data_IF_125774260943
#
_entry.id   IF_125774260943
#
_cell.length_a   1.000
_cell.length_b   1.000
_cell.length_c   1.000
_cell.angle_alpha   90.00
_cell.angle_beta   90.00
_cell.angle_gamma   90.00
#
_symmetry.space_group_name_H-M   'P 1'
#
loop_
_entity.id
_entity.type
_entity.pdbx_description
1 polymer ?
#
# COMPACT_ATOMS: atom_id res chain seq x y z
N UNK A 1 -1.82 18.89 -10.07
CA UNK A 1 -3.26 19.08 -10.57
C UNK A 1 -4.00 18.91 -11.60
N UNK A 2 -4.13 20.43 -11.93
CA UNK A 2 -4.50 20.77 -13.39
C UNK A 2 -4.02 19.88 -14.52
N UNK A 3 -2.56 19.60 -14.54
CA UNK A 3 -1.92 19.00 -15.88
C UNK A 3 -2.86 17.10 -15.16
N UNK A 4 -2.66 17.11 -14.29
CA UNK A 4 -3.58 15.42 -14.47
C UNK A 4 -4.92 15.77 -14.67
N UNK A 5 -5.71 16.72 -14.39
CA UNK A 5 -7.19 17.00 -14.49
C UNK A 5 -7.49 16.96 -16.20
N UNK A 6 -6.05 17.35 -17.05
CA UNK A 6 -5.94 17.41 -18.34
C UNK A 6 -6.17 16.18 -19.31
N UNK A 7 -5.25 14.89 -18.37
CA UNK A 7 -5.54 13.90 -18.86
C UNK A 7 -6.55 13.03 -19.03
N UNK A 8 -7.94 13.35 -17.79
CA UNK A 8 -8.84 12.84 -18.14
C UNK A 8 -10.11 14.00 -18.87
N UNK A 9 -9.74 14.98 -19.49
CA UNK A 9 -10.31 16.04 -20.24
C UNK A 9 -11.35 15.31 -21.09
N UNK A 10 -12.59 15.49 -21.56
CA UNK A 10 -12.98 15.07 -22.84
C UNK A 10 -12.68 15.98 -24.05
N UNK A 11 -11.73 16.63 -23.71
CA UNK A 11 -10.73 17.71 -24.82
C UNK A 11 -9.84 16.94 -26.01
N UNK A 12 -9.64 16.51 -26.32
CA UNK A 12 -8.44 15.90 -27.29
C UNK A 12 -7.36 16.72 -27.42
N UNK A 13 -7.68 18.31 -27.17
CA UNK A 13 -6.70 19.53 -27.32
C UNK A 13 -5.93 19.05 -26.63
N UNK A 14 -6.60 19.65 -24.76
CA UNK A 14 -5.93 19.30 -24.07
C UNK A 14 -4.81 18.11 -23.32
N UNK A 15 -5.67 16.96 -24.06
CA UNK A 15 -4.83 16.02 -23.41
C UNK A 15 -3.75 15.71 -24.68
N UNK A 16 -3.70 16.51 -26.13
CA UNK A 16 -2.52 16.44 -26.86
C UNK A 16 -1.70 17.33 -26.05
N UNK A 17 -2.09 18.52 -25.93
CA UNK A 17 -1.01 19.52 -25.12
C UNK A 17 -0.51 19.03 -23.85
N UNK A 18 -1.30 18.42 -23.17
CA UNK A 18 -0.55 17.59 -21.57
C UNK A 18 0.96 16.48 -22.54
N UNK A 19 0.53 15.76 -23.10
CA UNK A 19 1.00 14.62 -23.85
C UNK A 19 2.74 15.39 -24.73
N UNK A 20 2.47 16.48 -24.74
CA UNK A 20 3.99 17.30 -25.10
C UNK A 20 4.83 17.98 -24.00
N UNK A 21 3.86 18.64 -22.82
CA UNK A 21 4.63 18.96 -21.96
C UNK A 21 5.09 18.00 -20.30
N UNK A 22 4.52 16.31 -20.68
CA UNK A 22 5.19 15.90 -20.13
C UNK A 22 6.44 15.14 -19.49
N UNK A 23 7.33 15.10 -20.76
CA UNK A 23 8.59 15.18 -20.14
C UNK A 23 9.17 16.28 -19.44
N UNK A 24 8.68 17.11 -19.90
CA UNK A 24 9.40 18.58 -18.89
C UNK A 24 8.64 18.39 -17.69
N UNK A 25 7.30 18.35 -17.59
CA UNK A 25 6.93 17.66 -16.10
C UNK A 25 7.02 16.55 -14.85
N UNK A 26 7.50 15.53 -15.72
CA UNK A 26 8.42 14.33 -15.04
C UNK A 26 9.96 14.80 -14.68
N UNK A 27 10.05 15.50 -15.08
CA UNK A 27 11.85 15.95 -15.29
C UNK A 27 12.10 17.03 -14.09
N UNK A 28 10.75 17.68 -13.87
CA UNK A 28 10.58 18.95 -12.73
C UNK A 28 10.33 18.11 -11.47
N UNK A 29 9.22 17.52 -11.59
CA UNK A 29 8.76 17.02 -10.11
C UNK A 29 9.90 15.53 -9.55
N UNK A 30 10.72 15.04 -10.49
CA UNK A 30 11.49 14.51 -9.79
C UNK A 30 13.10 15.13 -9.75
N UNK A 31 13.36 16.19 -10.05
CA UNK A 31 14.54 17.37 -9.78
C UNK A 31 13.90 17.71 -8.48
N UNK A 32 12.79 18.39 -8.26
CA UNK A 32 12.00 19.20 -6.80
C UNK A 32 12.48 18.01 -5.79
N UNK A 33 12.10 16.73 -5.78
CA UNK A 33 11.99 15.85 -5.18
C UNK A 33 13.33 15.54 -4.56
N UNK A 34 14.23 15.55 -5.68
CA UNK A 34 15.36 15.57 -5.12
C UNK A 34 16.28 16.04 -4.21
N UNK A 35 15.86 17.62 -4.52
CA UNK A 35 16.40 18.45 -3.91
C UNK A 35 16.24 18.82 -2.34
N UNK A 36 15.01 17.91 -1.99
CA UNK A 36 14.77 17.34 -0.59
C UNK A 36 16.15 16.84 0.43
N UNK A 37 16.91 15.44 -0.34
CA UNK A 37 17.66 14.68 -0.17
C UNK A 37 18.54 15.27 0.91
N UNK A 38 18.84 14.46 2.25
CA UNK A 38 19.48 15.07 3.01
C UNK A 38 19.26 16.03 4.11
N UNK A 39 17.99 16.41 3.72
CA UNK A 39 16.97 17.82 4.50
C UNK A 39 16.96 17.08 5.93
N UNK A 40 16.89 17.95 6.91
CA UNK A 40 16.11 17.87 8.22
C UNK A 40 14.40 18.24 7.86
N UNK A 41 13.49 17.69 8.01
CA UNK A 41 11.86 17.38 7.69
C UNK A 41 11.06 18.25 8.61
N UNK A 42 11.19 19.52 8.85
CA UNK A 42 10.54 20.25 9.95
C UNK A 42 9.51 21.17 9.21
N UNK A 43 8.22 21.92 9.94
CA UNK A 43 7.85 23.01 9.55
C UNK A 43 7.24 23.20 8.25
N UNK A 44 7.96 23.89 7.59
CA UNK A 44 6.95 24.70 6.39
C UNK A 44 7.81 23.60 5.37
N UNK A 45 9.48 22.70 5.45
CA UNK A 45 9.96 22.02 4.81
C UNK A 45 9.04 21.09 4.11
N UNK A 46 8.55 20.07 5.56
CA UNK A 46 7.60 19.00 5.27
C UNK A 46 6.48 18.89 4.39
N UNK A 47 5.66 20.39 4.51
CA UNK A 47 4.76 20.83 3.24
C UNK A 47 5.02 20.61 2.15
N UNK A 48 6.56 21.31 1.82
CA UNK A 48 7.26 20.82 0.52
C UNK A 48 7.34 19.87 -0.33
N UNK A 49 8.12 19.26 0.70
CA UNK A 49 8.51 17.94 0.43
C UNK A 49 7.06 16.91 0.44
N UNK A 50 5.73 17.17 1.17
CA UNK A 50 4.97 16.18 0.77
C UNK A 50 4.24 16.44 -0.60
N UNK A 51 4.46 17.98 -1.00
CA UNK A 51 4.10 18.57 -2.75
C UNK A 51 4.84 17.50 -3.11
N UNK A 52 6.19 17.60 -3.35
CA UNK A 52 7.09 17.10 -4.42
C UNK A 52 6.98 15.58 -3.88
N UNK A 53 6.59 15.20 -3.16
CA UNK A 53 6.07 13.44 -3.17
C UNK A 53 4.57 13.08 -3.73
N UNK A 54 3.88 14.04 -3.74
CA UNK A 54 2.60 13.89 -4.22
C UNK A 54 2.27 13.90 -6.04
N UNK A 55 3.51 15.13 -6.23
CA UNK A 55 3.41 15.63 -7.52
C UNK A 55 4.17 14.31 -8.54
N UNK A 56 5.35 13.93 -7.40
CA UNK A 56 6.11 12.62 -8.06
C UNK A 56 5.14 11.62 -8.30
N UNK A 57 4.46 11.34 -7.11
CA UNK A 57 3.77 10.19 -6.69
C UNK A 57 2.30 10.14 -8.54
N UNK A 58 1.66 10.85 -8.30
CA UNK A 58 0.77 11.25 -9.19
C UNK A 58 1.61 10.83 -10.79
N UNK A 59 2.60 11.49 -11.01
CA UNK A 59 3.23 11.15 -12.38
C UNK A 59 3.25 10.02 -12.54
N UNK A 60 4.04 9.30 -11.92
CA UNK A 60 4.07 7.38 -11.41
C UNK A 60 3.15 6.63 -12.09
N UNK A 61 1.74 7.47 -11.07
CA UNK A 61 1.25 6.70 -11.37
C UNK A 61 0.47 6.83 -12.51
N UNK A 62 0.46 7.94 -12.97
CA UNK A 62 -0.28 8.12 -14.69
C UNK A 62 0.46 7.32 -15.54
N UNK A 63 1.33 7.43 -15.29
CA UNK A 63 2.55 6.72 -16.79
C UNK A 63 2.42 5.31 -16.31
N UNK A 64 1.86 4.61 -15.38
CA UNK A 64 1.56 3.68 -14.58
C UNK A 64 0.92 2.75 -15.68
N UNK A 65 -0.14 3.37 -15.36
CA UNK A 65 -1.75 2.56 -16.14
C UNK A 65 -1.71 3.15 -17.61
N UNK A 66 -1.93 4.95 -17.86
CA UNK A 66 -2.42 5.46 -18.51
C UNK A 66 -1.07 6.20 -19.84
N UNK A 67 0.06 6.03 -19.42
CA UNK A 67 1.24 5.80 -20.15
C UNK A 67 1.33 5.21 -21.63
N UNK A 68 2.28 5.96 -22.35
CA UNK A 68 2.69 4.48 -23.51
C UNK A 68 3.18 3.50 -23.04
N UNK A 69 3.41 2.54 -24.00
CA UNK A 69 3.59 1.23 -23.68
C UNK A 69 5.54 1.64 -23.02
N UNK A 70 6.04 2.31 -24.01
CA UNK A 70 7.25 3.04 -23.51
C UNK A 70 7.42 3.28 -22.25
N UNK A 71 6.41 4.30 -21.92
CA UNK A 71 6.61 5.18 -20.60
C UNK A 71 6.07 4.35 -19.39
N UNK A 72 5.43 3.38 -19.75
CA UNK A 72 4.97 2.27 -18.48
C UNK A 72 6.00 1.05 -17.94
N UNK A 73 6.75 0.92 -19.04
CA UNK A 73 8.23 0.14 -18.95
C UNK A 73 9.04 1.49 -18.14
N UNK A 74 9.36 2.02 -18.82
CA UNK A 74 10.44 3.31 -18.03
C UNK A 74 9.91 3.47 -16.42
N UNK A 75 8.80 3.78 -15.89
CA UNK A 75 8.16 4.22 -14.82
C UNK A 75 8.60 2.82 -14.13
N UNK A 76 8.09 1.70 -14.72
CA UNK A 76 8.09 0.50 -13.68
C UNK A 76 9.78 0.01 -13.84
N UNK A 77 11.27 0.43 -14.60
CA UNK A 77 12.09 -0.12 -14.13
C UNK A 77 13.14 0.92 -13.67
N UNK A 78 12.93 2.06 -14.17
CA UNK A 78 13.57 3.70 -13.60
C UNK A 78 13.30 4.67 -12.59
N UNK A 79 12.13 5.18 -13.31
CA UNK A 79 11.28 6.09 -12.40
C UNK A 79 11.15 5.91 -11.01
N UNK A 80 10.52 4.58 -10.53
CA UNK A 80 10.09 3.95 -9.45
C UNK A 80 11.35 3.53 -8.42
N UNK A 81 12.13 3.23 -9.25
CA UNK A 81 13.71 2.97 -8.63
C UNK A 81 14.18 4.86 -7.99
N UNK A 82 14.25 5.99 -8.79
CA UNK A 82 14.38 6.96 -8.37
C UNK A 82 13.52 7.47 -7.26
N UNK A 83 12.44 7.14 -7.26
CA UNK A 83 11.25 7.15 -5.91
C UNK A 83 11.79 6.65 -4.70
N UNK A 84 12.20 5.76 -4.78
CA UNK A 84 12.22 4.62 -3.38
C UNK A 84 13.70 5.09 -3.06
N UNK A 85 14.64 5.58 -4.08
CA UNK A 85 15.71 6.20 -3.41
C UNK A 85 15.56 7.68 -2.52
N UNK A 86 14.73 7.93 -3.38
CA UNK A 86 14.55 9.59 -2.70
C UNK A 86 13.98 9.50 -1.26
N UNK A 87 12.84 8.40 -1.59
CA UNK A 87 11.85 7.53 0.30
C UNK A 87 13.23 7.65 1.12
N UNK A 88 14.14 6.67 0.84
CA UNK A 88 15.26 6.05 1.56
C UNK A 88 16.26 6.95 2.13
N UNK A 89 16.49 8.37 1.36
CA UNK A 89 17.05 9.56 1.74
C UNK A 89 16.75 10.50 2.98
N UNK A 90 15.04 10.05 3.24
CA UNK A 90 14.43 10.39 4.18
C UNK A 90 14.07 9.72 5.24
N UNK A 91 14.15 10.32 6.57
CA UNK A 91 14.03 9.65 7.64
C UNK A 91 12.35 9.00 7.87
N UNK A 92 12.54 7.75 7.17
CA UNK A 92 10.83 7.32 7.46
C UNK A 92 10.31 7.21 8.76
N UNK A 93 11.44 6.74 9.58
CA UNK A 93 11.21 6.24 10.94
C UNK A 93 10.38 7.88 11.73
N UNK A 94 10.64 8.72 11.73
CA UNK A 94 10.55 10.33 12.03
C UNK A 94 9.06 10.11 11.60
N UNK A 95 8.31 9.69 10.46
CA UNK A 95 7.27 10.47 10.13
C UNK A 95 5.96 9.49 10.86
N UNK A 96 5.69 9.76 11.92
CA UNK A 96 4.15 9.05 13.45
C UNK A 96 3.76 10.23 13.36
N UNK A 97 2.69 9.58 13.94
CA UNK A 97 2.02 10.68 14.58
C UNK A 97 1.92 10.85 16.30
N UNK A 98 1.56 11.96 16.85
CA UNK A 98 1.58 12.49 18.43
C UNK A 98 0.89 11.61 19.18
N UNK A 99 0.69 11.10 20.30
CA UNK A 99 -0.43 11.14 21.01
C UNK A 99 -1.00 12.16 21.52
N UNK A 100 -2.10 12.38 20.80
CA UNK A 100 -3.38 12.88 21.07
C UNK A 100 -4.68 12.86 21.65
N UNK A 101 -4.49 11.79 22.53
CA UNK A 101 -5.56 11.17 23.90
C UNK A 101 -5.83 12.19 24.46
N UNK A 102 -4.70 12.94 25.27
CA UNK A 102 -5.17 14.24 26.60
C UNK A 102 -4.69 15.40 25.73
N UNK A 103 -4.83 15.52 24.42
CA UNK A 103 -4.22 16.97 23.53
C UNK A 103 -6.07 17.88 24.04
N UNK A 104 -6.11 18.61 24.44
CA UNK A 104 -7.05 19.73 24.42
C UNK A 104 -6.91 20.55 22.88
N UNK A 105 -8.35 20.73 22.95
CA UNK A 105 -8.35 21.63 21.43
C UNK A 105 -7.49 23.30 21.03
N UNK A 106 -7.23 23.62 22.15
CA UNK A 106 -6.10 24.94 21.75
C UNK A 106 -4.66 24.66 21.71
N UNK A 107 -4.30 23.02 22.39
CA UNK A 107 -3.22 22.49 21.98
C UNK A 107 -2.98 22.00 20.96
N UNK A 108 -3.93 21.61 19.96
CA UNK A 108 -4.18 21.23 18.86
C UNK A 108 -3.53 21.61 17.71
N UNK A 109 -2.07 21.61 16.74
CA UNK A 109 -1.42 22.00 15.61
C UNK A 109 -2.18 21.07 14.64
N UNK A 110 -3.77 20.96 13.95
CA UNK A 110 -4.36 20.64 13.01
C UNK A 110 -3.36 20.88 11.61
N UNK A 111 -2.55 21.81 11.23
CA UNK A 111 -2.33 21.55 10.18
C UNK A 111 -0.71 20.72 9.90
N UNK A 112 0.11 20.63 11.16
CA UNK A 112 0.82 20.30 11.40
C UNK A 112 0.64 18.24 11.11
N UNK A 113 -0.93 18.23 11.84
CA UNK A 113 -1.31 16.75 12.31
C UNK A 113 -1.59 16.47 10.43
N UNK A 114 -2.27 17.34 9.69
CA UNK A 114 -2.54 16.71 8.47
C UNK A 114 -1.38 16.61 7.91
N UNK A 115 -0.28 17.52 7.66
CA UNK A 115 0.90 17.40 6.87
C UNK A 115 1.56 16.13 7.23
N UNK A 116 1.22 15.83 8.57
CA UNK A 116 2.08 14.48 8.99
C UNK A 116 1.12 12.95 8.92
N UNK A 117 0.04 13.35 8.33
CA UNK A 117 -0.76 12.10 7.79
C UNK A 117 -0.69 11.68 6.20
N UNK A 118 -0.60 12.90 5.95
CA UNK A 118 0.23 12.79 4.14
C UNK A 118 1.14 11.95 3.41
N UNK A 119 2.29 12.72 4.56
CA UNK A 119 3.24 12.03 4.86
C UNK A 119 2.94 10.47 4.95
N UNK A 120 2.38 9.86 5.75
CA UNK A 120 2.48 8.40 6.35
C UNK A 120 1.79 7.87 5.08
N UNK A 121 0.64 8.58 4.32
CA UNK A 121 -0.08 7.74 3.78
C UNK A 121 0.59 8.12 2.56
N UNK A 122 1.27 8.81 1.68
CA UNK A 122 2.30 8.57 0.82
C UNK A 122 3.16 8.02 0.99
N UNK A 123 3.87 7.52 1.92
CA UNK A 123 4.75 6.35 1.87
C UNK A 123 4.60 5.13 2.24
N UNK A 124 3.28 5.05 2.69
CA UNK A 124 2.20 3.91 2.21
C UNK A 124 2.00 3.59 1.00
N UNK A 125 1.88 4.42 0.53
CA UNK A 125 1.31 4.34 -0.98
C UNK A 125 2.57 3.88 -2.19
N UNK A 126 3.53 4.58 -2.05
CA UNK A 126 5.01 3.98 -2.46
C UNK A 126 4.91 2.52 -2.20
N UNK A 127 5.16 1.93 -0.86
CA UNK A 127 4.69 0.54 -0.63
C UNK A 127 3.68 0.00 -1.63
N UNK A 128 2.85 0.56 -1.28
CA UNK A 128 1.61 -0.26 -2.58
C UNK A 128 1.60 -0.12 -3.79
N UNK A 129 2.42 0.95 -4.26
CA UNK A 129 2.86 0.75 -5.98
C UNK A 129 3.91 -0.35 -5.82
N UNK A 130 4.87 -0.38 -5.39
CA UNK A 130 5.90 -1.72 -5.22
C UNK A 130 5.39 -3.00 -5.25
N UNK A 131 4.28 -2.90 -4.04
CA UNK A 131 3.44 -4.28 -3.90
C UNK A 131 2.57 -4.87 -5.12
N UNK A 132 2.04 -3.55 -6.17
CA UNK A 132 1.48 -3.87 -7.24
C UNK A 132 2.31 -4.22 -8.37
N UNK A 133 3.25 -4.01 -8.84
CA UNK A 133 4.40 -4.37 -9.47
C UNK A 133 5.00 -5.48 -9.68
N UNK A 134 4.73 -6.10 -8.07
CA UNK A 134 5.13 -7.22 -7.63
C UNK A 134 4.21 -8.71 -8.02
N UNK A 135 2.95 -7.68 -7.64
CA UNK A 135 1.62 -8.49 -8.09
C UNK A 135 0.97 -8.85 -9.30
N UNK A 136 1.47 -7.34 -10.05
CA UNK A 136 1.07 -7.57 -11.45
C UNK A 136 1.62 -8.03 -12.87
N UNK A 137 3.41 -7.22 -12.56
CA UNK A 137 3.97 -7.25 -13.14
C UNK A 137 5.51 -8.08 -13.01
N UNK A 138 5.20 -9.06 -12.16
CA UNK A 138 6.56 -9.97 -11.40
C UNK A 138 7.42 -9.37 -11.71
N UNK A 139 7.94 -8.00 -10.64
CA UNK A 139 8.99 -6.99 -10.62
C UNK A 139 9.40 -7.41 -9.09
N UNK A 140 10.54 -7.68 -8.79
CA UNK A 140 11.31 -7.76 -7.00
C UNK A 140 10.76 -6.35 -6.55
N UNK A 141 10.38 -6.67 -5.53
CA UNK A 141 9.32 -5.14 -4.63
C UNK A 141 11.10 -4.63 -4.29
N UNK A 142 11.54 -3.44 -4.17
CA UNK A 142 12.18 -2.25 -3.25
C UNK A 142 12.24 -2.07 -2.21
N UNK A 143 10.99 -2.15 -1.67
CA UNK A 143 11.07 -1.29 -0.70
C UNK A 143 10.82 -3.21 0.44
N UNK A 144 12.43 -3.21 0.96
CA UNK A 144 12.12 -4.27 2.44
C UNK A 144 11.20 -4.09 2.95
N UNK A 145 10.42 -4.93 3.60
CA UNK A 145 9.25 -4.85 4.47
C UNK A 145 10.07 -4.31 5.62
N UNK A 146 11.30 -4.40 6.40
CA UNK A 146 11.94 -3.67 7.97
C UNK A 146 11.80 -2.12 7.54
N UNK A 147 11.95 -1.75 6.26
CA UNK A 147 12.06 -0.44 6.00
C UNK A 147 11.22 0.35 6.41
N UNK A 148 10.09 -0.19 6.12
CA UNK A 148 8.62 0.47 6.37
C UNK A 148 8.00 0.63 8.20
N UNK A 149 9.05 1.46 8.60
CA UNK A 149 9.44 1.66 9.62
C UNK A 149 8.31 3.22 10.45
N UNK A 150 8.09 3.61 9.43
CA UNK A 150 6.79 4.50 9.44
C UNK A 150 5.68 4.58 10.09
N UNK A 151 4.87 5.45 10.94
CA UNK A 151 3.61 5.51 12.00
C UNK A 151 2.28 4.86 10.67
N UNK A 152 1.13 4.29 11.65
CA UNK A 152 0.49 4.48 10.73
C UNK A 152 -0.89 5.13 10.33
N UNK A 153 -1.15 5.70 9.33
CA UNK A 153 -2.08 6.43 8.83
C UNK A 153 -3.54 6.32 9.66
N UNK A 154 -3.98 7.37 10.00
CA UNK A 154 -5.00 7.91 10.88
C UNK A 154 -6.58 6.89 9.93
N UNK A 155 -7.51 6.49 10.41
CA UNK A 155 -8.79 6.03 9.90
C UNK A 155 -9.17 7.67 8.83
N UNK A 156 -10.33 6.90 8.11
CA UNK A 156 -10.84 8.07 7.07
C UNK A 156 -11.68 9.35 7.52
N UNK A 157 -12.11 9.19 8.86
CA UNK A 157 -12.99 9.53 9.48
C UNK A 157 -12.09 10.86 10.22
N UNK A 158 -10.73 10.69 10.87
CA UNK A 158 -9.60 11.65 11.09
C UNK A 158 -9.35 12.54 9.75
N UNK A 159 -8.53 11.76 8.54
CA UNK A 159 -8.46 12.66 7.34
C UNK A 159 -9.62 13.37 6.61
N UNK A 160 -10.38 13.20 6.67
CA UNK A 160 -11.99 13.57 5.97
C UNK A 160 -12.78 14.23 6.92
N UNK A 161 -12.22 14.79 8.07
CA UNK A 161 -12.90 15.84 9.13
C UNK A 161 -12.41 17.49 8.34
N UNK A 162 -14.00 17.99 8.64
CA UNK A 162 -13.88 19.25 8.21
C UNK A 162 -13.34 20.08 8.98
N UNK A 163 -13.13 20.28 10.53
CA UNK A 163 -12.19 21.09 11.34
C UNK A 163 -11.88 20.48 12.56
N UNK A 164 -10.80 21.45 12.95
CA UNK A 164 -9.75 20.68 13.80
C UNK A 164 -10.64 20.18 14.86
N UNK A 165 -11.72 20.74 15.62
CA UNK A 165 -12.51 19.62 16.65
C UNK A 165 -12.96 18.48 16.01
N UNK A 166 -13.76 18.17 14.97
CA UNK A 166 -14.13 16.82 14.55
C UNK A 166 -12.96 16.04 14.09
N UNK A 167 -11.78 16.21 13.96
CA UNK A 167 -10.45 15.78 13.68
C UNK A 167 -10.12 15.31 14.71
N UNK A 168 -9.88 16.19 16.00
CA UNK A 168 -9.62 15.99 17.38
C UNK A 168 -9.78 14.72 17.65
N UNK A 169 -11.59 14.88 17.78
CA UNK A 169 -12.57 13.93 18.87
C UNK A 169 -12.13 12.61 17.88
N UNK A 170 -12.26 12.41 16.60
CA UNK A 170 -11.94 10.92 15.92
C UNK A 170 -10.74 10.48 15.96
N UNK A 171 -9.75 11.68 16.30
CA UNK A 171 -8.03 11.21 16.55
C UNK A 171 -8.17 10.72 17.59
N UNK A 172 -8.77 10.84 18.93
CA UNK A 172 -8.83 10.86 20.61
C UNK A 172 -9.57 9.05 20.66
N UNK A 173 -10.87 8.78 19.86
CA UNK A 173 -11.12 7.75 19.71
C UNK A 173 -10.61 6.99 19.42
N UNK A 174 -9.95 7.33 17.60
CA UNK A 174 -8.94 5.96 17.11
C UNK A 174 -7.96 5.77 18.29
N UNK A 175 -7.29 6.41 18.65
CA UNK A 175 -5.91 6.23 19.29
C UNK A 175 -6.02 5.77 20.36
N UNK A 176 -7.48 5.83 21.59
CA UNK A 176 -7.80 4.85 22.30
C UNK A 176 -8.24 3.74 22.51
N UNK A 177 -8.88 2.78 20.96
CA UNK A 177 -9.36 1.75 20.99
C UNK A 177 -7.94 1.24 19.70
N UNK A 178 -6.74 1.79 19.38
CA UNK A 178 -6.21 1.05 18.46
C UNK A 178 -4.63 1.06 19.10
N UNK A 179 -3.88 2.49 19.31
CA UNK A 179 -2.68 2.67 19.93
C UNK A 179 -2.12 3.46 18.49
N UNK A 180 -0.89 4.52 19.16
CA UNK A 180 -0.02 5.10 18.50
C UNK A 180 1.77 4.57 18.05
N UNK A 181 1.53 3.64 18.62
CA UNK A 181 2.81 3.19 18.45
C UNK A 181 3.28 2.40 17.96
N UNK A 182 2.98 2.05 16.75
CA UNK A 182 2.84 1.02 15.56
C UNK A 182 3.99 1.48 14.58
N UNK A 183 4.84 0.91 14.04
CA UNK A 183 5.14 1.52 12.81
C UNK A 183 4.17 -0.14 11.77
N UNK A 184 4.44 0.47 10.50
CA UNK A 184 3.92 -0.38 9.86
C UNK A 184 4.25 -1.87 9.54
N UNK A 185 6.00 -1.77 9.61
CA UNK A 185 6.94 -3.26 10.12
C UNK A 185 5.82 -4.10 11.33
N UNK A 186 5.68 -3.40 12.22
CA UNK A 186 5.29 -3.94 13.21
C UNK A 186 3.68 -4.41 13.24
N UNK A 187 2.65 -4.04 12.76
CA UNK A 187 1.71 -4.10 12.65
C UNK A 187 1.62 -5.60 12.02
N UNK A 188 2.18 -5.60 10.60
CA UNK A 188 2.46 -6.95 9.81
C UNK A 188 3.50 -7.85 10.43
N UNK A 189 3.98 -7.59 11.25
CA UNK A 189 4.81 -8.46 12.06
C UNK A 189 4.20 -9.39 12.95
N UNK A 190 2.65 -8.62 13.90
CA UNK A 190 2.04 -8.84 14.40
C UNK A 190 0.49 -9.59 13.90
N UNK A 191 0.52 -8.91 12.37
CA UNK A 191 -0.48 -9.97 11.71
C UNK A 191 0.32 -11.33 11.53
N UNK A 192 1.50 -12.01 11.04
CA UNK A 192 2.22 -13.14 11.25
C UNK A 192 2.60 -14.01 12.06
N UNK A 193 1.69 -13.27 13.43
CA UNK A 193 2.14 -14.28 14.36
C UNK A 193 0.95 -15.37 14.77
N UNK A 194 1.64 -16.44 15.46
CA UNK A 194 0.41 -17.32 15.79
C UNK A 194 -0.64 -17.35 16.04
N UNK A 195 -0.90 -16.82 16.59
CA UNK A 195 -1.94 -15.90 17.44
C UNK A 195 -1.82 -14.82 17.63
N UNK A 196 -2.95 -14.46 17.12
CA UNK A 196 -3.71 -12.56 17.31
C UNK A 196 -4.62 -12.62 18.42
N UNK A 197 -4.91 -12.27 19.80
CA UNK A 197 -5.74 -12.15 20.49
C UNK A 197 -6.39 -10.98 20.35
N UNK A 198 -7.50 -11.07 21.47
CA UNK A 198 -8.92 -10.33 20.74
C UNK A 198 -8.70 -8.93 20.49
N UNK A 199 -7.90 -8.34 21.98
CA UNK A 199 -7.45 -7.34 21.79
C UNK A 199 -6.38 -6.29 20.73
N UNK A 200 -5.71 -7.15 20.16
CA UNK A 200 -5.10 -6.76 19.03
C UNK A 200 -5.49 -7.12 17.87
N UNK A 201 -6.72 -7.94 17.55
CA UNK A 201 -7.30 -8.14 16.37
C UNK A 201 -8.59 -7.11 16.71
N UNK A 202 -8.90 -6.08 17.73
CA UNK A 202 -9.81 -4.75 17.99
C UNK A 202 -8.53 -3.99 17.21
N UNK A 203 -7.31 -4.11 18.04
CA UNK A 203 -6.47 -2.90 17.58
C UNK A 203 -6.17 -2.94 16.04
N UNK A 204 -5.94 -3.65 15.52
CA UNK A 204 -6.00 -4.44 13.87
C UNK A 204 -6.88 -3.56 13.35
N UNK A 205 -8.30 -4.08 13.78
CA UNK A 205 -9.70 -3.68 12.84
C UNK A 205 -9.76 -2.75 13.04
N UNK A 206 -9.20 -1.75 14.23
CA UNK A 206 -9.65 0.15 14.12
C UNK A 206 -8.46 0.94 13.11
N UNK A 207 -7.62 -0.09 12.36
CA UNK A 207 -6.94 0.97 11.98
C UNK A 207 -7.21 1.03 10.20
N UNK A 208 -6.66 2.18 9.78
CA UNK A 208 -7.54 2.45 8.67
C UNK A 208 -7.21 1.62 7.48
N UNK A 209 -8.27 1.84 6.53
CA UNK A 209 -8.54 0.49 5.47
C UNK A 209 -7.21 0.33 4.58
N UNK A 210 -6.66 1.51 4.51
CA UNK A 210 -5.04 1.32 3.92
C UNK A 210 -4.04 0.71 4.19
N UNK A 211 -3.99 1.28 6.03
CA UNK A 211 -3.56 0.00 6.58
C UNK A 211 -3.34 -1.62 6.62
N UNK A 212 -4.94 -1.93 6.40
CA UNK A 212 -5.46 -3.52 5.89
C UNK A 212 -4.41 -3.56 4.68
N UNK A 213 -4.75 -3.09 3.69
CA UNK A 213 -4.45 -2.96 2.49
C UNK A 213 -2.97 -3.28 2.31
N UNK A 214 -2.28 -2.85 3.12
CA UNK A 214 -0.75 -2.82 3.22
C UNK A 214 -0.27 -4.07 4.34
N UNK A 215 -0.83 -4.43 4.88
CA UNK A 215 -0.91 -5.85 5.43
C UNK A 215 -0.96 -6.99 4.16
N UNK A 216 -2.12 -7.01 3.78
CA UNK A 216 -2.11 -8.26 2.70
C UNK A 216 -1.05 -7.74 1.73
N UNK A 217 -0.76 -6.45 1.47
CA UNK A 217 0.22 -6.57 0.33
C UNK A 217 1.49 -6.92 0.63
N UNK A 218 2.00 -6.87 1.78
CA UNK A 218 3.17 -6.77 2.54
C UNK A 218 2.88 -9.29 2.84
N UNK A 219 1.82 -9.29 3.03
CA UNK A 219 2.19 -11.16 2.60
C UNK A 219 2.50 -11.19 1.22
N UNK A 220 1.46 -10.72 -0.27
CA UNK A 220 1.78 -10.36 -1.53
C UNK A 220 3.50 -10.42 -1.54
N UNK A 221 4.12 -9.07 -0.73
CA UNK A 221 5.44 -9.64 -1.05
C UNK A 221 6.23 -10.52 -0.57
N UNK A 222 6.03 -11.07 0.38
CA UNK A 222 7.00 -12.66 1.16
C UNK A 222 6.27 -13.22 0.62
N UNK A 223 5.13 -13.85 -0.34
CA UNK A 223 4.98 -15.06 -0.61
C UNK A 223 5.80 -14.65 -1.78
N UNK A 224 6.11 -13.41 -2.98
CA UNK A 224 7.03 -13.10 -3.90
C UNK A 224 8.29 -13.65 -3.40
N UNK A 225 9.09 -13.03 -2.71
CA UNK A 225 10.32 -13.30 -1.94
C UNK A 225 10.48 -14.65 -1.61
N UNK A 226 9.57 -15.49 -1.22
CA UNK A 226 9.50 -17.15 -1.29
C UNK A 226 9.93 -18.07 -2.05
N UNK A 227 11.06 -18.84 -2.02
CA UNK A 227 11.48 -19.92 -2.84
C UNK A 227 10.90 -21.08 -2.49
N UNK A 228 9.68 -22.14 -3.25
CA UNK A 228 10.16 -23.08 -2.84
C UNK A 228 10.74 -24.50 -3.53
N UNK A 229 11.89 -23.87 -3.81
CA UNK A 229 13.24 -24.83 -3.94
C UNK A 229 13.90 -24.34 -2.67
N UNK A 230 13.92 -23.47 -1.91
CA UNK A 230 14.50 -23.39 -1.45
C UNK A 230 13.93 -23.20 0.32
N UNK A 231 14.43 -24.07 1.18
CA UNK A 231 13.68 -24.19 2.02
C UNK A 231 12.77 -25.60 2.70
N UNK A 232 12.21 -25.21 3.88
CA UNK A 232 11.19 -26.19 4.37
C UNK A 232 10.11 -25.89 4.23
N UNK A 233 8.61 -26.42 3.97
CA UNK A 233 7.65 -26.12 4.05
C UNK A 233 6.98 -24.98 5.12
N UNK A 234 8.03 -25.12 6.48
CA UNK A 234 7.63 -24.55 7.78
C UNK A 234 7.80 -23.06 7.33
N UNK A 235 8.69 -22.86 6.39
CA UNK A 235 9.19 -21.04 6.48
C UNK A 235 7.53 -20.71 6.38
N UNK A 236 6.56 -21.29 5.47
CA UNK A 236 5.13 -20.63 5.27
C UNK A 236 4.22 -20.26 6.06
N UNK A 237 4.86 -21.06 7.08
CA UNK A 237 3.76 -20.70 8.61
C UNK A 237 3.40 -19.74 8.91
N UNK A 238 4.09 -18.60 9.13
CA UNK A 238 3.49 -17.22 9.30
C UNK A 238 3.06 -16.69 8.65
N UNK A 239 3.35 -16.94 6.87
CA UNK A 239 2.12 -16.43 6.15
C UNK A 239 0.45 -16.93 5.93
N UNK A 240 0.91 -18.16 6.08
CA UNK A 240 -0.37 -18.47 6.81
C UNK A 240 -1.17 -18.14 7.84
N UNK A 241 -0.38 -17.74 8.78
CA UNK A 241 -0.88 -17.12 10.13
C UNK A 241 -1.35 -16.04 9.97
N UNK A 242 -0.42 -15.21 8.88
CA UNK A 242 -1.23 -13.67 8.22
C UNK A 242 -2.23 -13.45 7.50
N UNK A 243 -2.40 -14.62 7.03
CA UNK A 243 -3.75 -14.51 6.06
C UNK A 243 -5.08 -15.31 6.86
N UNK A 244 -4.98 -15.64 7.90
CA UNK A 244 -6.14 -16.06 8.67
C UNK A 244 -6.25 -15.34 9.73
N UNK A 245 -5.26 -14.44 9.95
CA UNK A 245 -5.21 -12.87 11.06
C UNK A 245 -6.25 -12.01 10.63
N UNK A 246 -5.46 -12.09 9.15
CA UNK A 246 -6.05 -10.67 8.51
C UNK A 246 -7.69 -11.17 8.05
N UNK A 247 -7.87 -11.95 7.61
CA UNK A 247 -9.48 -12.64 7.34
C UNK A 247 -10.01 -11.88 8.71
N UNK A 248 -9.79 -12.81 9.80
CA UNK A 248 -10.65 -12.56 11.16
C UNK A 248 -10.81 -11.01 11.79
N UNK A 249 -9.88 -10.30 11.34
CA UNK A 249 -9.79 -8.94 11.48
C UNK A 249 -10.54 -8.18 11.30
N UNK A 250 -10.56 -8.16 9.10
CA UNK A 250 -11.72 -8.04 8.41
C UNK A 250 -12.41 -7.95 8.53
N UNK A 251 -13.10 -9.47 8.85
CA UNK A 251 -14.64 -9.81 9.13
C UNK A 251 -15.09 -9.22 10.35
N UNK A 252 -14.58 -8.98 11.46
CA UNK A 252 -14.46 -7.83 12.78
C UNK A 252 -14.42 -6.65 12.60
N UNK A 253 -13.85 -6.00 11.86
CA UNK A 253 -14.12 -4.47 11.28
C UNK A 253 -15.12 -4.27 10.15
N UNK A 254 -16.04 -5.28 9.83
CA UNK A 254 -17.07 -4.69 9.25
C UNK A 254 -18.30 -5.16 10.09
N UNK A 255 -18.03 -5.34 11.23
CA UNK A 255 -19.12 -5.28 12.19
C UNK A 255 -18.87 -3.89 13.27
N UNK A 256 -17.50 -3.82 13.36
CA UNK A 256 -17.17 -2.12 13.98
C UNK A 256 -17.69 -1.27 13.21
N UNK A 257 -17.16 -1.04 11.86
CA UNK A 257 -17.55 -0.39 10.86
C UNK A 257 -19.23 0.17 10.29
N UNK A 258 -20.06 -1.16 10.36
CA UNK A 258 -21.33 -0.86 10.41
C UNK A 258 -22.20 -0.30 11.25
N UNK A 259 -21.39 0.33 12.50
CA UNK A 259 -21.48 1.31 13.17
C UNK A 259 -21.21 2.65 13.29
N UNK A 260 -20.30 2.71 11.95
CA UNK A 260 -19.99 4.40 11.57
C UNK A 260 -19.56 4.52 10.12
N UNK A 261 -20.98 5.21 9.43
CA UNK A 261 -21.17 5.20 8.00
C UNK A 261 -20.09 6.10 7.61
N UNK A 262 -19.75 6.64 8.34
CA UNK A 262 -18.10 7.97 8.06
C UNK A 262 -17.17 7.42 7.61
N UNK A 263 -16.75 5.72 7.92
CA UNK A 263 -15.40 4.79 7.41
C UNK A 263 -15.63 4.39 5.95
N UNK A 264 -17.06 4.18 5.24
CA UNK A 264 -17.58 3.80 4.47
C UNK A 264 -17.76 4.37 3.23
N UNK A 265 -17.01 5.85 3.14
CA UNK A 265 -16.72 6.72 2.05
C UNK A 265 -15.86 6.07 0.98
N UNK A 266 -16.88 6.15 -0.22
CA UNK A 266 -16.29 6.02 -1.62
C UNK A 266 -15.34 4.57 -1.65
N UNK A 267 -14.88 3.42 -1.26
CA UNK A 267 -14.20 2.43 -0.67
C UNK A 267 -13.52 2.41 -2.11
N UNK A 268 -13.48 2.58 -3.03
CA UNK A 268 -12.35 2.98 -4.18
C UNK A 268 -12.20 1.82 -5.11
N UNK A 269 -10.19 1.90 -4.71
CA UNK A 269 -9.71 0.63 -5.17
C UNK A 269 -9.86 -0.35 -3.50
N UNK A 270 -9.85 0.05 -2.84
CA UNK A 270 -9.76 -0.63 -1.20
C UNK A 270 -11.18 -2.08 -0.94
N UNK A 271 -12.08 -1.52 -1.33
CA UNK A 271 -12.97 -2.29 -1.55
C UNK A 271 -12.84 -3.90 -2.33
N UNK A 272 -11.45 -4.31 -2.74
CA UNK A 272 -10.87 -4.92 -3.22
C UNK A 272 -9.97 -5.83 -2.69
N UNK A 273 -9.62 -5.02 -1.14
CA UNK A 273 -8.91 -5.80 0.01
C UNK A 273 -9.15 -7.62 0.30
N UNK A 274 -10.77 -8.24 -0.18
CA UNK A 274 -10.51 -9.04 0.16
C UNK A 274 -9.98 -9.72 -1.10
N UNK A 275 -10.30 -9.51 -2.60
CA UNK A 275 -9.97 -10.32 -3.47
C UNK A 275 -8.62 -10.39 -3.47
N UNK A 276 -7.88 -9.18 -3.13
CA UNK A 276 -6.22 -9.32 -2.77
C UNK A 276 -5.86 -10.53 -2.13
N UNK A 277 -6.94 -10.64 -0.63
CA UNK A 277 -6.62 -11.94 0.53
C UNK A 277 -6.58 -13.18 -0.46
N UNK A 278 -7.60 -13.10 -1.46
CA UNK A 278 -7.81 -14.86 -1.81
C UNK A 278 -6.76 -14.75 -2.97
N UNK A 279 -5.80 -13.44 -3.36
CA UNK A 279 -5.06 -14.22 -4.55
C UNK A 279 -3.77 -14.51 -3.54
N UNK A 280 -3.80 -13.82 -2.30
CA UNK A 280 -2.20 -14.30 -1.82
C UNK A 280 -2.56 -15.69 -0.88
N UNK A 281 -3.84 -16.16 -0.68
CA UNK A 281 -4.09 -17.76 -0.23
C UNK A 281 -4.15 -18.76 -1.57
N UNK A 282 -4.82 -18.25 -2.46
CA UNK A 282 -4.08 -19.05 -4.04
C UNK A 282 -2.77 -19.29 -4.47
N UNK A 283 -2.38 -17.98 -4.37
CA UNK A 283 -0.58 -18.43 -4.25
C UNK A 283 -0.07 -19.13 -4.18
N UNK A 284 -0.08 -19.12 -2.73
CA UNK A 284 0.21 -19.69 -1.30
C UNK A 284 0.24 -20.86 -1.34
N UNK A 285 -0.95 -21.48 -1.23
CA UNK A 285 -1.50 -23.10 -1.44
C UNK A 285 -0.79 -23.54 -2.75
N UNK A 286 -0.44 -22.86 -3.94
CA UNK A 286 0.20 -23.18 -5.40
C UNK A 286 1.46 -23.96 -5.04
N UNK A 287 1.88 -23.02 -4.29
CA UNK A 287 3.35 -22.31 -4.06
C UNK A 287 4.21 -23.67 -2.87
N UNK A 288 3.07 -23.86 -1.87
CA UNK A 288 3.34 -25.14 -1.03
C UNK A 288 2.81 -26.76 -1.46
N UNK A 289 1.94 -26.89 -2.39
CA UNK A 289 1.64 -28.20 -3.33
C UNK A 289 2.78 -28.70 -4.43
N UNK A 290 3.24 -27.25 -5.01
CA UNK A 290 4.62 -27.21 -5.50
C UNK A 290 5.75 -27.99 -4.77
N UNK A 291 6.19 -27.58 -3.56
CA UNK A 291 7.30 -27.47 -2.06
C UNK A 291 7.08 -29.07 -2.19
N UNK A 292 5.87 -29.80 -1.71
CA UNK A 292 4.90 -31.08 -1.37
C UNK A 292 5.22 -32.33 -2.44
N UNK A 293 5.39 -31.69 -3.40
CA UNK A 293 5.47 -32.42 -4.89
C UNK A 293 6.94 -33.26 -5.46
N UNK A 294 8.00 -32.46 -5.09
CA UNK A 294 9.56 -32.90 -5.08
C UNK A 294 9.42 -32.66 -6.93
N UNK A 295 8.99 -31.58 -7.48
CA UNK A 295 8.73 -32.31 -9.01
C UNK A 295 10.11 -31.05 -9.22
N UNK A 296 11.03 -31.78 -10.11
CA UNK A 296 12.60 -31.17 -10.28
C UNK A 296 12.18 -30.22 -12.13
N UNK A 297 11.33 -30.02 -12.24
CA UNK A 297 10.57 -29.13 -13.60
C UNK A 297 9.20 -28.30 -13.35
N UNK A 298 8.87 -28.15 -12.13
CA UNK A 298 7.53 -27.54 -11.84
C UNK A 298 8.59 -25.89 -13.29
N UNK A 299 7.50 -25.62 -13.94
CA UNK A 299 8.05 -23.89 -13.91
C UNK A 299 7.66 -23.11 -13.22
N UNK A 300 8.52 -22.11 -12.92
CA UNK A 300 8.28 -21.29 -11.75
C UNK A 300 7.09 -20.15 -11.81
N UNK A 301 5.98 -20.46 -10.90
CA UNK A 301 5.03 -19.48 -10.71
C UNK A 301 4.94 -18.36 -11.80
N UNK A 302 5.83 -17.65 -11.65
CA UNK A 302 6.32 -15.99 -12.36
C UNK A 302 7.70 -16.10 -13.17
N UNK A 303 7.82 -16.97 -14.20
CA UNK A 303 9.08 -17.40 -14.92
C UNK A 303 9.87 -15.82 -15.18
N UNK A 304 8.55 -15.07 -15.99
CA UNK A 304 9.42 -13.99 -16.42
C UNK A 304 9.53 -12.43 -15.89
N UNK A 305 10.45 -11.81 -15.63
CA UNK A 305 10.42 -10.70 -14.67
C UNK A 305 9.69 -9.34 -16.22
N UNK A 306 8.90 -8.27 -15.75
CA UNK A 306 8.21 -7.49 -16.00
C UNK A 306 7.25 -7.59 -17.00
N UNK A 307 6.26 -8.61 -16.69
CA UNK A 307 5.16 -9.10 -17.46
C UNK A 307 4.23 -7.90 -17.89
N UNK A 308 4.36 -7.32 -18.95
CA UNK A 308 2.89 -6.75 -19.61
C UNK A 308 1.85 -6.88 -19.69
N UNK A 309 1.79 -7.97 -19.92
CA UNK A 309 0.51 -8.81 -20.63
C UNK A 309 -0.49 -8.98 -19.35
N UNK A 310 -0.03 -9.11 -18.76
CA UNK A 310 -0.45 -9.49 -17.09
C UNK A 310 -1.43 -11.20 -17.35
N UNK A 311 -1.29 -11.74 -18.48
CA UNK A 311 -2.03 -12.40 -18.84
C UNK A 311 -1.93 -14.11 -18.23
N UNK A 312 -0.75 -14.12 -17.50
CA UNK A 312 -0.73 -15.40 -16.69
C UNK A 312 -1.24 -15.06 -15.32
N UNK A 313 -1.23 -13.95 -14.55
CA UNK A 313 -2.64 -13.96 -13.45
C UNK A 313 -3.61 -13.82 -13.23
N UNK A 314 -4.18 -13.29 -15.11
CA UNK A 314 -5.42 -13.77 -15.38
C UNK A 314 -5.45 -15.19 -15.54
N UNK A 315 -4.89 -15.35 -16.38
CA UNK A 315 -5.33 -17.32 -16.64
C UNK A 315 -4.86 -17.86 -15.03
N UNK A 316 -4.43 -17.77 -14.53
CA UNK A 316 -4.13 -18.60 -12.98
C UNK A 316 -6.21 -18.17 -12.54
N UNK A 317 -5.70 -16.85 -12.40
CA UNK A 317 -8.05 -16.67 -11.59
C UNK A 317 -8.41 -17.42 -12.60
N UNK A 318 -8.66 -17.45 -13.72
CA UNK A 318 -9.97 -18.06 -14.58
C UNK A 318 -9.39 -19.55 -14.58
N UNK A 319 -8.51 -20.00 -14.05
CA UNK A 319 -8.30 -21.75 -13.94
C UNK A 319 -8.96 -21.87 -12.25
N UNK A 320 -8.60 -21.26 -11.34
CA UNK A 320 -8.94 -21.63 -10.29
C UNK A 320 -10.83 -21.43 -10.17
N UNK A 321 -11.28 -20.12 -11.06
CA UNK A 321 -12.90 -19.99 -11.00
C UNK A 321 -13.36 -21.06 -11.73
N UNK A 322 -12.50 -21.69 -12.74
CA UNK A 322 -13.28 -23.28 -13.62
C UNK A 322 -12.96 -23.95 -12.68
N UNK A 323 -12.14 -24.29 -11.91
CA UNK A 323 -11.87 -25.76 -11.03
C UNK A 323 -12.95 -25.61 -9.87
N UNK A 324 -13.39 -24.34 -9.25
CA UNK A 324 -14.58 -24.74 -8.37
C UNK A 324 -15.84 -25.03 -8.76
N UNK A 325 -16.29 -24.80 -10.02
CA UNK A 325 -17.12 -25.01 -10.95
C UNK A 325 -17.05 -26.62 -10.95
N UNK A 326 -16.25 -26.83 -11.64
CA UNK A 326 -16.23 -28.26 -11.74
C UNK A 326 -16.34 -28.98 -10.55
N UNK A 327 -16.41 -28.59 -8.78
CA UNK A 327 -16.59 -29.20 -7.90
C UNK A 327 -17.22 -29.17 -7.42
N UNK A 328 -18.61 -28.63 -8.01
CA UNK A 328 -19.71 -28.61 -7.19
C UNK A 328 -21.21 -29.40 -7.87
N UNK A 329 -20.39 -30.60 -8.22
CA UNK A 329 -21.57 -31.33 -8.86
C UNK A 329 -21.34 -33.00 -7.69
#
# INVERSE_FOLDING_TARGET
MAMIGACHSPDAHEKAAFKLRYDAVEHYVFSNLDSFRGRVIQGTVLRDLVQALQATYLVLIYQSWDGSQIARTDVRRKRFAQMVESVHSLDVGSAAHNDYRQVELHDFDWLTFVGMDEMIRLLTWCFLVDSAFSIFFNIAPRFILRELQMGLSSPETCFGASSPEECLLELQKWQCQAGTEYTLYEIVKDALSPTLDLQGQIRMACQSTITMFAIISALHVLIFNSDPSIGQTSQYVPIYNGLSNWQAVWNRRKIILQCSPRELGHPGFWQHCPDYWLLAKLLIQQITQFASQCQPRAKPLRPCYDEESQRRLHGFICHYESSQACGAF
#
